data_IF_506166444040
#
_entry.id   IF_506166444040
#
_cell.length_a   1.000
_cell.length_b   1.000
_cell.length_c   1.000
_cell.angle_alpha   90.00
_cell.angle_beta   90.00
_cell.angle_gamma   90.00
#
_symmetry.space_group_name_H-M   'P 1'
#
loop_
_entity.id
_entity.type
_entity.pdbx_description
1 polymer ?
#
# COMPACT_ATOMS: atom_id res chain seq x y z
N UNK A 1 -17.40 -8.55 2.01
CA UNK A 1 -16.39 -9.18 0.78
C UNK A 1 -14.94 -9.21 1.22
N UNK A 2 -14.49 -10.23 1.80
CA UNK A 2 -13.23 -10.22 2.22
C UNK A 2 -12.47 -11.63 1.79
N UNK A 3 -12.62 -12.43 0.42
CA UNK A 3 -11.87 -13.23 -0.48
C UNK A 3 -11.00 -13.10 -1.12
N UNK A 4 -9.94 -12.39 -0.80
CA UNK A 4 -8.50 -12.04 -1.94
C UNK A 4 -7.85 -12.81 -1.44
N UNK A 5 -7.24 -13.91 -1.91
CA UNK A 5 -5.83 -14.82 -1.89
C UNK A 5 -6.16 -15.76 -2.94
N UNK A 6 -4.75 -16.48 -3.38
CA UNK A 6 -4.59 -17.49 -3.95
C UNK A 6 -5.17 -18.53 -2.73
N UNK A 7 -6.05 -19.61 -3.19
CA UNK A 7 -6.59 -20.72 -1.97
C UNK A 7 -5.15 -21.31 -2.26
N UNK A 8 -5.28 -21.91 -1.06
CA UNK A 8 -4.06 -22.98 -0.43
C UNK A 8 -3.87 -24.05 -1.25
N UNK A 9 -2.71 -24.13 -1.40
CA UNK A 9 -2.58 -25.32 -2.74
C UNK A 9 -3.33 -26.85 -2.76
N UNK A 10 -3.73 -27.03 -1.10
CA UNK A 10 -4.42 -28.49 -1.06
C UNK A 10 -6.22 -28.06 -1.72
N UNK A 11 -6.63 -26.69 -1.67
CA UNK A 11 -8.36 -26.70 -1.60
C UNK A 11 -7.89 -26.13 -3.72
N UNK A 12 -6.79 -25.24 -3.70
CA UNK A 12 -6.71 -25.31 -5.10
C UNK A 12 -7.06 -26.45 -5.86
N UNK A 13 -6.06 -27.13 -5.69
CA UNK A 13 -5.82 -28.80 -6.48
C UNK A 13 -7.21 -29.28 -6.59
N UNK A 14 -7.62 -29.46 -4.77
CA UNK A 14 -9.20 -30.36 -5.07
C UNK A 14 -10.49 -29.91 -5.68
N UNK A 15 -9.86 -28.37 -5.60
CA UNK A 15 -10.77 -27.56 -6.55
C UNK A 15 -10.83 -27.80 -8.53
N UNK A 16 -9.99 -27.46 -8.77
CA UNK A 16 -9.35 -27.76 -10.22
C UNK A 16 -9.37 -29.66 -10.63
N UNK A 17 -9.66 -30.27 -9.57
CA UNK A 17 -9.46 -31.77 -9.90
C UNK A 17 -10.99 -31.58 -10.16
N UNK A 18 -12.04 -31.14 -9.28
CA UNK A 18 -13.50 -31.73 -9.75
C UNK A 18 -13.79 -30.48 -10.97
N UNK A 19 -12.92 -29.48 -11.07
CA UNK A 19 -13.57 -29.14 -12.71
C UNK A 19 -13.07 -29.46 -14.02
N UNK A 20 -12.19 -30.09 -13.45
CA UNK A 20 -11.27 -31.03 -15.12
C UNK A 20 -12.29 -32.61 -15.20
N UNK A 21 -13.14 -32.83 -14.07
CA UNK A 21 -14.41 -33.53 -14.64
C UNK A 21 -13.63 -35.21 -14.78
N UNK A 22 -12.66 -35.60 -14.98
CA UNK A 22 -11.71 -36.70 -15.30
C UNK A 22 -11.36 -37.83 -13.96
N UNK A 23 -11.21 -37.32 -12.73
CA UNK A 23 -10.73 -37.84 -11.17
C UNK A 23 -11.41 -37.69 -10.40
N UNK A 24 -11.80 -39.16 -9.65
CA UNK A 24 -12.32 -38.79 -8.54
C UNK A 24 -11.95 -38.58 -7.62
N UNK A 25 -12.85 -37.84 -6.84
CA UNK A 25 -12.17 -37.13 -5.18
C UNK A 25 -11.83 -37.81 -4.59
N UNK A 26 -10.96 -38.16 -3.45
CA UNK A 26 -10.94 -38.15 -1.90
C UNK A 26 -12.01 -38.03 -0.96
N UNK A 27 -12.11 -38.33 -0.06
CA UNK A 27 -12.79 -38.08 1.27
C UNK A 27 -12.48 -36.71 1.32
N UNK A 28 -11.04 -36.55 1.53
CA UNK A 28 -10.50 -35.39 2.14
C UNK A 28 -10.59 -34.28 1.33
N UNK A 29 -10.42 -34.53 -0.11
CA UNK A 29 -10.62 -33.45 -1.33
C UNK A 29 -12.35 -32.88 -1.35
N UNK A 30 -13.13 -34.00 -1.05
CA UNK A 30 -14.70 -33.40 -1.15
C UNK A 30 -14.74 -32.49 0.21
N UNK A 31 -14.35 -32.76 1.41
CA UNK A 31 -14.39 -31.87 2.35
C UNK A 31 -13.80 -30.39 1.74
N UNK A 32 -12.74 -30.60 1.31
CA UNK A 32 -12.02 -29.66 1.00
C UNK A 32 -12.73 -28.31 0.16
N UNK A 33 -13.15 -28.74 -1.38
CA UNK A 33 -14.26 -28.59 -1.84
C UNK A 33 -15.76 -27.91 -1.37
N UNK A 34 -16.49 -29.14 -0.52
CA UNK A 34 -17.71 -28.62 0.06
C UNK A 34 -17.04 -27.65 0.66
N UNK A 35 -16.11 -26.77 1.19
CA UNK A 35 -15.93 -25.68 2.54
C UNK A 35 -15.59 -24.55 1.67
N UNK A 36 -14.88 -24.97 0.45
CA UNK A 36 -14.52 -23.55 -0.83
C UNK A 36 -15.93 -23.57 -0.88
N UNK A 37 -16.93 -24.46 -1.71
CA UNK A 37 -18.18 -23.86 -2.41
C UNK A 37 -19.19 -22.77 -1.20
N UNK A 38 -19.05 -23.44 -0.04
CA UNK A 38 -19.88 -22.51 0.85
C UNK A 38 -18.69 -21.32 1.51
N UNK A 39 -17.66 -21.49 0.96
CA UNK A 39 -17.02 -19.99 1.03
C UNK A 39 -17.22 -19.07 -0.04
N UNK A 40 -17.51 -19.62 -1.43
CA UNK A 40 -17.51 -19.09 -2.68
C UNK A 40 -19.20 -18.69 -2.81
N UNK A 41 -19.87 -19.46 -2.41
CA UNK A 41 -20.96 -18.72 -1.86
C UNK A 41 -21.19 -17.67 -0.87
N UNK A 42 -20.53 -17.85 0.33
CA UNK A 42 -21.03 -16.73 1.17
C UNK A 42 -19.79 -15.37 0.96
N UNK A 43 -19.37 -15.61 0.02
CA UNK A 43 -18.39 -14.28 0.20
C UNK A 43 -17.98 -14.32 -1.54
N UNK A 44 -17.88 -14.76 -2.43
CA UNK A 44 -17.73 -14.85 -4.17
C UNK A 44 -16.38 -15.34 -4.32
N UNK A 45 -15.97 -15.19 -5.97
CA UNK A 45 -15.22 -16.16 -6.44
C UNK A 45 -13.90 -15.17 -6.00
N UNK A 46 -12.80 -15.43 -5.71
CA UNK A 46 -11.54 -15.27 -5.43
C UNK A 46 -11.31 -14.09 -7.04
N UNK A 47 -11.42 -12.59 -6.85
CA UNK A 47 -10.93 -12.11 -7.67
C UNK A 47 -9.63 -12.13 -8.80
N UNK A 48 -9.78 -12.21 -9.87
CA UNK A 48 -8.05 -12.91 -10.73
C UNK A 48 -7.88 -11.71 -11.51
N UNK A 49 -6.69 -11.80 -11.62
CA UNK A 49 -6.09 -10.50 -12.58
C UNK A 49 -6.73 -10.96 -14.06
N UNK A 50 -7.22 -9.70 -14.70
CA UNK A 50 -7.73 -9.76 -15.86
C UNK A 50 -6.91 -9.99 -17.35
N UNK A 51 -5.54 -9.78 -16.50
CA UNK A 51 -4.55 -9.83 -18.03
C UNK A 51 -3.80 -11.21 -17.82
N UNK A 52 -3.85 -12.20 -16.71
CA UNK A 52 -3.11 -13.26 -16.55
C UNK A 52 -3.79 -14.56 -15.55
N UNK A 53 -5.12 -14.04 -15.09
CA UNK A 53 -5.85 -15.32 -14.79
C UNK A 53 -5.22 -15.49 -13.38
N UNK A 54 -4.26 -15.08 -12.89
CA UNK A 54 -3.39 -14.98 -11.34
C UNK A 54 -4.48 -14.66 -10.44
N UNK A 55 -4.29 -15.22 -9.30
CA UNK A 55 -5.17 -14.82 -8.44
C UNK A 55 -4.71 -13.73 -7.76
N UNK A 56 -5.10 -12.91 -7.71
CA UNK A 56 -4.56 -11.29 -6.71
C UNK A 56 -3.91 -11.78 -5.39
N UNK A 57 -2.31 -11.98 -5.04
CA UNK A 57 -1.97 -11.98 -3.97
C UNK A 57 -1.77 -10.38 -3.57
N UNK A 58 -2.68 -10.48 -2.24
CA UNK A 58 -3.02 -9.41 -1.65
C UNK A 58 -2.33 -8.87 -0.66
N UNK A 59 -2.21 -9.65 0.45
CA UNK A 59 -1.21 -9.16 1.78
C UNK A 59 -0.70 -10.50 2.64
N UNK A 60 1.19 -10.23 2.75
CA UNK A 60 1.72 -10.71 3.49
C UNK A 60 0.50 -11.46 5.21
N UNK A 61 1.22 -12.65 5.56
CA UNK A 61 0.38 -12.81 6.62
C UNK A 61 0.36 -12.20 7.89
N UNK A 62 1.59 -11.18 7.74
CA UNK A 62 1.55 -10.35 8.30
C UNK A 62 0.83 -8.78 8.02
N UNK A 63 0.67 -8.41 7.27
CA UNK A 63 -0.86 -7.34 6.69
C UNK A 63 -2.05 -7.96 7.35
N UNK A 64 -2.05 -9.20 7.06
CA UNK A 64 -3.39 -9.64 7.24
C UNK A 64 -3.82 -9.89 8.95
N UNK A 65 -3.10 -10.28 9.86
CA UNK A 65 -3.21 -10.51 11.28
C UNK A 65 -3.07 -8.51 11.75
N UNK A 66 -2.32 -7.75 11.07
CA UNK A 66 -2.42 -6.15 11.92
C UNK A 66 -4.03 -6.24 11.29
N UNK A 67 -4.75 -5.95 9.73
CA UNK A 67 -5.90 -5.78 9.73
C UNK A 67 -6.88 -6.67 10.16
N UNK A 68 -6.93 -7.86 11.15
CA UNK A 68 -7.46 -8.43 11.57
C UNK A 68 -7.67 -7.58 12.95
N UNK A 69 -6.73 -7.28 13.27
CA UNK A 69 -6.67 -6.45 14.50
C UNK A 69 -7.31 -5.24 14.28
N UNK A 70 -6.48 -4.36 13.55
CA UNK A 70 -7.05 -3.30 13.07
C UNK A 70 -8.82 -3.36 12.93
N UNK A 71 -9.54 -4.12 12.55
CA UNK A 71 -11.12 -4.16 12.48
C UNK A 71 -11.97 -4.17 13.62
N UNK A 72 -11.18 -4.35 15.14
CA UNK A 72 -11.96 -4.32 16.26
C UNK A 72 -12.12 -2.75 16.26
N UNK A 73 -11.04 -1.66 15.72
CA UNK A 73 -11.44 -0.13 15.50
C UNK A 73 -13.32 0.17 14.99
N UNK A 74 -13.79 -0.90 14.30
CA UNK A 74 -14.85 -0.37 13.72
C UNK A 74 -15.90 -0.55 14.91
N UNK A 75 -16.07 -1.26 16.02
CA UNK A 75 -17.10 -1.86 16.65
C UNK A 75 -16.87 -0.83 17.80
N UNK A 76 -15.32 -0.66 18.06
CA UNK A 76 -15.39 0.65 19.09
C UNK A 76 -13.96 0.96 19.68
N UNK A 77 -14.00 1.96 18.99
CA UNK A 77 -12.05 2.44 19.26
C UNK A 77 -11.59 2.87 20.56
N UNK A 78 -12.63 3.49 21.37
CA UNK A 78 -12.18 3.94 22.77
C UNK A 78 -11.57 2.37 23.69
N UNK A 79 -12.36 0.96 22.69
CA UNK A 79 -11.87 -0.07 24.30
C UNK A 79 -11.09 -1.24 22.84
N UNK A 80 -10.97 -0.90 22.42
CA UNK A 80 -10.18 -1.56 21.12
C UNK A 80 -8.31 -1.31 21.29
N UNK A 81 -7.65 -2.38 21.70
CA UNK A 81 -6.00 -2.25 21.91
C UNK A 81 -5.70 -0.97 22.89
N UNK A 82 -6.59 -1.48 23.89
CA UNK A 82 -6.54 -0.01 25.21
C UNK A 82 -6.67 1.25 25.05
N UNK A 83 -7.11 1.35 23.81
CA UNK A 83 -7.97 2.65 23.62
C UNK A 83 -7.09 3.36 22.70
N UNK A 84 -5.76 2.94 22.50
CA UNK A 84 -4.92 3.21 21.61
C UNK A 84 -5.36 3.88 20.08
N UNK A 85 -6.80 3.08 19.85
CA UNK A 85 -6.94 3.66 18.59
C UNK A 85 -8.34 4.96 19.06
N UNK A 86 -8.68 5.25 20.27
CA UNK A 86 -9.48 6.31 20.72
C UNK A 86 -9.18 7.43 19.68
N UNK A 87 -7.79 8.30 19.77
CA UNK A 87 -7.87 9.41 18.43
C UNK A 87 -8.29 9.31 16.92
N UNK A 88 -8.77 8.18 16.07
CA UNK A 88 -9.41 8.22 15.34
C UNK A 88 -11.31 7.66 15.79
N UNK A 89 -11.31 7.62 16.82
CA UNK A 89 -12.66 7.79 17.60
C UNK A 89 -13.62 9.31 16.80
N UNK A 90 -12.87 10.06 16.55
CA UNK A 90 -13.47 11.66 16.37
C UNK A 90 -13.60 11.52 15.05
N UNK A 91 -15.35 10.96 14.55
CA UNK A 91 -16.06 11.16 13.52
C UNK A 91 -16.72 12.54 13.43
N UNK A 92 -16.40 12.86 12.01
CA UNK A 92 -17.20 14.04 12.00
C UNK A 92 -18.68 14.46 12.25
N UNK A 93 -19.74 13.61 12.65
CA UNK A 93 -20.73 13.18 12.98
C UNK A 93 -20.95 12.29 14.49
N UNK A 94 -22.05 12.61 15.30
CA UNK A 94 -22.68 12.61 16.62
C UNK A 94 -23.70 11.30 16.54
N UNK A 95 -24.43 10.75 14.74
CA UNK A 95 -25.14 10.02 15.05
C UNK A 95 -24.03 9.03 14.79
N UNK A 96 -24.51 7.74 15.69
CA UNK A 96 -23.99 6.83 15.67
C UNK A 96 -23.85 5.68 14.40
N UNK A 97 -24.93 5.67 13.44
CA UNK A 97 -24.71 4.70 12.47
C UNK A 97 -23.75 5.83 11.26
N UNK A 98 -23.91 6.82 11.20
CA UNK A 98 -22.92 7.90 10.27
C UNK A 98 -21.02 7.63 10.72
N UNK A 99 -21.43 7.74 11.98
CA UNK A 99 -19.69 6.91 13.15
C UNK A 99 -19.39 5.54 12.26
N UNK A 100 -20.08 4.64 12.58
CA UNK A 100 -20.17 3.13 12.05
C UNK A 100 -19.34 3.38 10.49
N UNK A 101 -20.20 3.78 9.34
CA UNK A 101 -20.49 4.16 7.83
C UNK A 101 -18.68 4.43 7.66
N UNK A 102 -18.48 5.64 8.66
CA UNK A 102 -17.26 6.32 8.57
C UNK A 102 -15.60 5.22 8.95
N UNK A 103 -15.95 4.71 9.81
CA UNK A 103 -15.14 3.81 10.48
C UNK A 103 -14.71 2.57 9.74
N UNK A 104 -15.82 2.17 8.91
CA UNK A 104 -16.18 0.98 7.97
C UNK A 104 -15.15 1.68 6.43
N UNK A 105 -15.44 2.65 6.12
CA UNK A 105 -14.71 3.89 5.02
C UNK A 105 -13.21 3.84 5.74
N UNK A 106 -13.26 4.06 6.93
CA UNK A 106 -11.50 4.12 6.75
C UNK A 106 -10.79 2.98 6.70
N UNK A 107 -11.39 1.94 7.40
CA UNK A 107 -10.82 0.37 7.61
C UNK A 107 -10.77 -0.01 6.00
N UNK A 108 -11.68 0.24 4.97
CA UNK A 108 -11.39 -0.42 3.80
C UNK A 108 -10.27 0.85 3.26
N UNK A 109 -9.90 2.34 3.47
CA UNK A 109 -9.12 2.81 3.12
C UNK A 109 -7.74 2.09 3.67
N UNK A 110 -7.03 2.07 4.50
CA UNK A 110 -6.44 1.37 5.66
C UNK A 110 -6.14 0.40 4.69
N UNK A 111 -6.84 -0.83 4.72
CA UNK A 111 -6.48 -1.50 4.12
C UNK A 111 -5.95 -1.74 2.94
N UNK A 112 -6.64 -0.91 2.04
CA UNK A 112 -6.31 -0.70 0.71
C UNK A 112 -4.56 0.20 0.73
N UNK A 113 -4.09 0.78 1.55
CA UNK A 113 -3.30 1.61 1.83
C UNK A 113 -1.98 0.46 1.70
N UNK A 114 -2.72 -0.63 2.87
CA UNK A 114 -1.72 -1.64 3.21
C UNK A 114 -1.36 -2.98 2.56
N UNK A 115 -2.49 -3.07 1.19
CA UNK A 115 -1.83 -3.44 0.48
C UNK A 115 -0.51 -3.69 -0.31
N UNK A 116 -0.21 -2.20 -0.30
CA UNK A 116 1.13 -1.19 -0.89
C UNK A 116 1.59 -0.85 -0.22
N UNK A 117 1.64 -1.47 1.21
CA UNK A 117 2.64 -1.08 2.00
C UNK A 117 3.99 -2.14 2.32
N UNK A 118 5.60 -1.78 2.05
CA UNK A 118 6.42 -2.61 2.59
C UNK A 118 6.51 -2.84 4.01
N UNK A 119 6.38 -4.30 4.21
CA UNK A 119 5.90 -4.20 5.80
C UNK A 119 7.38 -4.24 6.50
N UNK A 120 9.05 -4.09 5.97
CA UNK A 120 9.97 -3.41 6.77
C UNK A 120 10.10 -2.26 7.17
N UNK A 121 9.13 -1.24 6.46
CA UNK A 121 9.77 0.46 6.32
C UNK A 121 8.26 1.27 6.55
N UNK A 122 6.87 0.56 6.25
CA UNK A 122 5.77 1.13 6.18
C UNK A 122 5.73 1.78 5.34
N UNK A 123 6.21 2.23 4.40
CA UNK A 123 6.21 3.22 3.07
C UNK A 123 5.33 2.40 2.29
N UNK A 124 4.60 3.41 1.81
CA UNK A 124 3.46 2.57 0.61
C UNK A 124 3.80 2.90 -1.11
N UNK A 125 4.06 1.88 -1.45
CA UNK A 125 4.39 2.13 -3.28
C UNK A 125 4.59 0.57 -3.90
N UNK A 126 5.24 0.86 -5.10
CA UNK A 126 5.40 0.21 -6.10
C UNK A 126 6.64 -0.18 -6.62
N UNK A 127 6.76 -1.90 -7.01
CA UNK A 127 7.89 -1.95 -8.00
C UNK A 127 7.14 -1.35 -9.75
N UNK A 128 8.30 -1.44 -10.49
CA UNK A 128 7.77 -0.85 -11.87
C UNK A 128 7.06 -2.30 -12.28
N UNK A 129 5.96 -1.89 -13.11
CA UNK A 129 5.17 -3.02 -13.92
C UNK A 129 5.77 -3.55 -15.36
N UNK A 130 5.57 -4.49 -16.06
CA UNK A 130 5.70 -5.04 -17.34
C UNK A 130 6.13 -4.29 -18.61
N UNK A 131 5.45 -3.16 -18.49
CA UNK A 131 5.54 -1.58 -19.03
C UNK A 131 6.14 -0.26 -18.81
N UNK A 132 6.76 -0.11 -17.57
CA UNK A 132 7.44 0.43 -17.27
C UNK A 132 9.21 0.25 -16.87
N UNK A 133 9.98 0.85 -17.18
CA UNK A 133 11.13 0.79 -17.19
C UNK A 133 11.52 0.51 -15.30
N UNK A 134 12.40 -0.30 -15.35
CA UNK A 134 12.93 -0.55 -13.85
C UNK A 134 13.95 0.35 -13.40
N UNK A 135 13.82 1.10 -12.36
CA UNK A 135 14.94 1.99 -11.58
C UNK A 135 15.67 0.85 -10.75
N UNK A 136 16.76 1.16 -10.74
CA UNK A 136 18.02 0.14 -10.32
C UNK A 136 18.61 1.32 -8.97
N UNK A 137 19.35 0.09 -8.35
CA UNK A 137 20.08 0.81 -7.79
C UNK A 137 21.86 0.87 -8.19
N UNK A 138 22.88 0.95 -7.88
CA UNK A 138 24.35 0.70 -7.70
C UNK A 138 24.29 -0.76 -7.82
N UNK A 139 23.80 -1.31 -6.90
CA UNK A 139 23.65 -3.25 -6.84
C UNK A 139 22.83 -3.59 -7.97
N UNK A 140 22.20 -2.80 -8.78
CA UNK A 140 21.43 -3.90 -9.53
C UNK A 140 19.72 -4.24 -8.63
N UNK A 141 19.64 -3.56 -7.56
CA UNK A 141 17.96 -3.89 -7.53
C UNK A 141 17.12 -3.27 -7.73
N UNK A 142 15.91 -3.16 -7.73
CA UNK A 142 14.80 -2.62 -7.67
C UNK A 142 14.54 -1.61 -6.95
N UNK A 143 14.25 -0.24 -7.11
CA UNK A 143 14.01 0.69 -6.37
C UNK A 143 12.31 1.08 -5.86
N UNK A 144 12.29 1.30 -5.03
CA UNK A 144 10.60 1.12 -4.72
C UNK A 144 10.28 2.55 -4.90
N UNK A 145 9.10 2.74 -5.47
CA UNK A 145 8.29 4.13 -6.46
C UNK A 145 7.32 4.53 -5.17
N UNK A 146 6.69 5.35 -4.91
CA UNK A 146 6.40 5.53 -3.99
C UNK A 146 4.23 5.77 -5.30
N UNK A 147 3.44 5.98 -5.00
CA UNK A 147 1.92 6.20 -5.17
C UNK A 147 1.54 6.98 -5.35
N UNK A 148 0.80 7.31 -6.76
CA UNK A 148 -0.17 8.59 -6.13
C UNK A 148 -1.34 8.38 -5.82
N UNK A 149 -2.00 9.05 -5.05
CA UNK A 149 -3.39 9.24 -4.36
C UNK A 149 -4.55 8.49 -5.71
N UNK A 150 -4.28 9.35 -6.77
CA UNK A 150 -5.37 8.65 -7.36
C UNK A 150 -4.96 7.14 -7.94
N UNK A 151 -4.17 6.28 -7.96
CA UNK A 151 -3.88 5.11 -8.04
C UNK A 151 -3.83 4.45 -6.43
N UNK A 152 -3.69 4.73 -5.72
CA UNK A 152 -4.83 4.34 -4.74
C UNK A 152 -6.18 3.97 -4.62
N UNK A 153 -6.81 4.93 -4.59
CA UNK A 153 -8.14 5.01 -5.04
C UNK A 153 -8.43 4.34 -6.41
N UNK A 154 -7.96 3.73 -7.17
CA UNK A 154 -8.02 2.62 -8.33
C UNK A 154 -8.15 1.71 -7.80
N UNK A 155 -6.76 1.26 -7.14
CA UNK A 155 -7.15 0.19 -6.37
C UNK A 155 -8.20 0.20 -5.51
N UNK A 156 -8.43 0.59 -4.62
CA UNK A 156 -9.67 0.67 -3.34
C UNK A 156 -10.52 0.44 -4.62
N UNK A 157 -11.08 0.72 -5.62
CA UNK A 157 -12.42 0.23 -6.29
C UNK A 157 -12.04 -1.26 -6.43
N UNK A 158 -10.60 -1.62 -6.88
CA UNK A 158 -10.74 -3.02 -7.73
C UNK A 158 -10.74 -3.76 -6.14
N UNK A 159 -10.11 -3.12 -5.00
CA UNK A 159 -10.25 -4.38 -3.71
C UNK A 159 -11.83 -4.37 -3.60
N UNK A 160 -12.83 -3.07 -3.10
CA UNK A 160 -13.76 -3.28 -2.46
C UNK A 160 -15.30 -2.95 -3.59
N UNK A 161 -14.70 -3.17 -4.86
CA UNK A 161 -15.53 -3.29 -6.03
C UNK A 161 -16.53 -2.08 -5.90
N UNK A 162 -16.34 -1.16 -5.07
CA UNK A 162 -17.10 0.18 -4.94
C UNK A 162 -15.88 1.76 -5.46
N UNK A 163 -16.46 3.03 -5.98
CA UNK A 163 -15.42 3.79 -5.98
C UNK A 163 -15.49 4.86 -4.58
N UNK A 164 -14.62 5.59 -3.90
CA UNK A 164 -14.37 6.22 -3.40
C UNK A 164 -14.02 8.07 -3.81
N UNK A 165 -15.09 8.67 -3.30
CA UNK A 165 -14.85 9.73 -3.85
C UNK A 165 -13.87 10.65 -3.76
N UNK A 166 -12.95 11.47 -3.80
CA UNK A 166 -11.72 12.70 -3.47
C UNK A 166 -11.81 13.09 -2.18
N UNK A 167 -13.05 13.45 -2.02
CA UNK A 167 -13.03 14.28 -0.75
C UNK A 167 -12.80 12.97 0.43
N UNK A 168 -14.15 11.94 0.21
CA UNK A 168 -14.19 10.79 1.51
C UNK A 168 -12.84 10.18 1.57
N UNK A 169 -12.04 10.07 0.42
CA UNK A 169 -10.69 9.84 0.38
C UNK A 169 -9.68 10.29 1.41
N UNK A 170 -9.76 12.04 1.05
CA UNK A 170 -8.90 12.67 1.88
C UNK A 170 -9.55 12.77 3.06
N UNK A 171 -10.25 12.75 3.17
CA UNK A 171 -11.10 12.95 4.64
C UNK A 171 -10.75 11.38 5.39
N UNK A 172 -10.28 10.62 5.16
CA UNK A 172 -9.75 9.40 5.92
C UNK A 172 -8.08 9.30 5.97
N UNK A 173 -7.20 10.12 5.48
CA UNK A 173 -6.18 9.91 4.86
C UNK A 173 -5.99 11.51 6.09
N UNK A 174 -6.82 12.49 6.30
CA UNK A 174 -6.95 13.91 6.91
C UNK A 174 -7.22 12.87 8.55
N UNK A 175 -7.57 12.28 8.80
CA UNK A 175 -8.08 11.66 10.20
C UNK A 175 -6.29 10.68 10.76
N UNK A 176 -6.31 9.71 9.36
CA UNK A 176 -4.98 9.15 10.12
C UNK A 176 -3.99 9.78 10.41
N UNK A 177 -3.70 11.06 9.09
CA UNK A 177 -2.70 12.21 9.92
C UNK A 177 -2.84 12.99 11.47
N UNK A 178 -4.01 13.42 11.46
CA UNK A 178 -4.47 13.72 12.73
C UNK A 178 -4.39 13.11 13.78
N UNK A 179 -4.58 11.80 13.69
CA UNK A 179 -3.94 10.74 14.91
C UNK A 179 -2.76 10.32 15.20
N UNK A 180 -2.10 11.17 13.77
CA UNK A 180 -0.35 10.99 14.00
C UNK A 180 0.03 9.39 13.17
N UNK A 181 -0.81 8.66 12.38
CA UNK A 181 -1.07 7.46 12.20
C UNK A 181 -0.15 7.43 11.13
N UNK A 182 0.11 8.64 10.13
CA UNK A 182 0.13 8.47 8.49
C UNK A 182 0.70 9.63 8.11
N UNK A 183 2.17 9.84 7.90
CA UNK A 183 2.69 10.37 7.03
C UNK A 183 2.65 10.50 5.43
N UNK A 184 2.47 11.91 5.28
CA UNK A 184 2.88 12.21 3.41
C UNK A 184 3.88 12.65 3.69
N UNK A 185 5.37 12.61 3.13
CA UNK A 185 6.32 13.37 2.79
C UNK A 185 5.89 13.28 1.29
N UNK A 186 5.86 14.74 0.98
CA UNK A 186 5.48 15.06 -0.62
C UNK A 186 7.18 15.18 -1.19
N UNK A 187 6.84 14.42 -2.40
CA UNK A 187 7.62 14.83 -3.18
C UNK A 187 7.15 15.33 -4.34
N UNK A 188 7.22 16.60 -4.02
CA UNK A 188 6.85 17.85 -5.02
C UNK A 188 5.91 18.26 -5.22
N UNK A 189 5.33 19.98 -4.99
CA UNK A 189 4.64 20.57 -5.80
C UNK A 189 4.65 20.64 -7.21
N UNK A 190 3.72 20.46 -8.37
CA UNK A 190 4.33 20.28 -9.40
C UNK A 190 4.63 22.09 -9.93
N UNK A 191 5.59 22.47 -10.86
CA UNK A 191 5.65 23.45 -11.45
C UNK A 191 5.03 24.08 -12.52
N UNK A 192 3.57 24.84 -11.27
CA UNK A 192 2.45 25.51 -11.41
C UNK A 192 3.04 26.36 -12.84
N UNK A 193 3.89 27.25 -12.62
CA UNK A 193 4.64 28.54 -13.26
C UNK A 193 5.27 27.30 -14.54
N UNK A 194 5.45 26.12 -14.77
CA UNK A 194 6.22 26.01 -16.04
C UNK A 194 5.96 26.63 -17.33
N UNK A 195 4.99 26.71 -17.29
CA UNK A 195 3.73 27.15 -18.43
C UNK A 195 3.93 28.68 -18.41
N UNK A 196 4.02 29.72 -17.62
CA UNK A 196 4.02 30.93 -17.24
C UNK A 196 5.43 31.66 -17.59
N UNK A 197 6.51 30.43 -16.83
CA UNK A 197 7.96 30.85 -16.93
C UNK A 197 8.43 30.97 -19.00
N UNK A 198 7.78 29.51 -19.48
CA UNK A 198 7.70 29.26 -20.92
C UNK A 198 7.45 30.88 -21.61
N UNK A 199 6.30 31.04 -21.26
CA UNK A 199 5.39 32.11 -22.16
C UNK A 199 6.32 33.71 -22.07
N UNK A 200 6.65 33.92 -20.27
CA UNK A 200 7.24 34.87 -20.50
C UNK A 200 8.90 34.70 -21.08
N UNK A 201 9.45 33.44 -21.57
CA UNK A 201 10.92 33.41 -22.40
C UNK A 201 10.23 33.60 -23.59
N UNK A 202 9.25 33.54 -23.72
CA UNK A 202 8.68 33.50 -25.49
C UNK A 202 8.67 34.76 -25.49
N UNK A 203 7.88 35.60 -24.52
CA UNK A 203 8.15 37.38 -24.75
C UNK A 203 9.35 37.82 -24.90
N UNK A 204 10.32 37.45 -23.76
CA UNK A 204 11.45 38.00 -24.18
C UNK A 204 12.48 37.68 -25.22
N UNK A 205 11.80 36.62 -26.48
CA UNK A 205 12.50 36.37 -27.47
C UNK A 205 13.97 35.11 -26.75
N UNK A 206 13.66 34.77 -26.35
CA UNK A 206 14.64 33.51 -25.65
C UNK A 206 13.83 32.31 -27.01
N UNK A 207 15.23 31.15 -26.94
CA UNK A 207 15.49 30.53 -28.25
C UNK A 207 14.20 29.06 -27.75
N UNK A 208 13.98 28.67 -28.35
CA UNK A 208 13.85 27.10 -28.28
C UNK A 208 13.72 26.14 -27.46
N UNK A 209 15.11 26.22 -28.36
CA UNK A 209 16.18 25.59 -26.44
C UNK A 209 15.86 25.89 -24.99
N UNK A 210 15.85 27.17 -25.18
CA UNK A 210 16.36 27.94 -23.82
C UNK A 210 14.34 27.82 -23.01
N UNK A 211 13.41 27.74 -24.00
CA UNK A 211 11.99 27.25 -24.02
C UNK A 211 11.90 26.64 -23.62
N UNK A 212 12.53 24.80 -24.42
CA UNK A 212 12.41 23.48 -23.91
C UNK A 212 12.75 23.21 -23.01
N UNK A 213 14.11 23.75 -22.21
CA UNK A 213 14.94 23.45 -21.20
C UNK A 213 14.26 23.92 -19.99
N UNK A 214 12.89 24.38 -19.75
CA UNK A 214 12.21 24.67 -18.39
C UNK A 214 11.57 23.06 -18.47
N UNK A 215 11.70 22.40 -17.23
CA UNK A 215 11.37 21.09 -17.21
C UNK A 215 10.17 21.03 -16.65
N UNK A 216 8.96 20.77 -17.62
CA UNK A 216 7.60 20.52 -17.13
C UNK A 216 7.84 19.34 -15.89
N UNK A 217 7.80 19.58 -14.89
CA UNK A 217 7.12 18.67 -13.64
C UNK A 217 5.82 18.18 -13.30
N UNK A 218 5.34 16.99 -13.89
CA UNK A 218 3.99 16.62 -13.40
C UNK A 218 3.95 16.00 -12.13
N UNK A 219 3.36 15.87 -11.19
CA UNK A 219 2.87 16.09 -9.86
C UNK A 219 3.40 14.47 -9.56
N UNK A 220 4.57 14.34 -8.85
CA UNK A 220 5.16 12.81 -9.00
C UNK A 220 4.75 11.56 -7.62
N UNK A 221 4.91 10.90 -7.78
CA UNK A 221 4.23 10.10 -6.40
C UNK A 221 4.93 10.48 -4.90
N UNK A 222 3.77 11.14 -4.50
CA UNK A 222 4.64 11.78 -2.68
C UNK A 222 4.62 10.26 -2.10
N UNK A 223 5.52 10.26 -1.14
CA UNK A 223 5.63 9.13 -0.01
C UNK A 223 4.54 9.43 0.83
N UNK A 224 4.55 8.11 1.24
CA UNK A 224 3.31 7.84 2.05
C UNK A 224 3.77 6.63 3.08
N UNK A 225 3.77 6.77 4.30
CA UNK A 225 4.01 5.48 5.63
C UNK A 225 3.24 5.81 6.31
N UNK A 226 2.53 4.36 7.38
CA UNK A 226 2.52 4.53 8.42
C UNK A 226 3.46 4.77 9.61
N UNK A 227 3.41 5.26 10.25
CA UNK A 227 4.17 5.78 11.35
C UNK A 227 4.32 5.17 12.48
N UNK A 228 5.64 4.94 13.23
CA UNK A 228 5.48 4.21 14.45
C UNK A 228 4.93 4.24 14.87
N UNK A 229 3.79 4.96 15.60
CA UNK A 229 2.75 5.25 16.35
C UNK A 229 1.81 4.11 16.37
N UNK A 230 1.56 4.36 14.62
CA UNK A 230 0.60 3.12 14.36
C UNK A 230 0.74 1.73 14.53
N UNK A 231 2.45 1.44 14.41
CA UNK A 231 2.81 0.23 14.44
C UNK A 231 2.73 0.10 16.04
N UNK A 232 2.98 0.67 16.89
CA UNK A 232 2.80 0.39 18.39
C UNK A 232 1.56 0.33 18.92
N UNK A 233 0.38 0.57 18.10
CA UNK A 233 -0.86 -0.20 18.37
C UNK A 233 -0.52 -1.53 18.64
N UNK A 234 -0.18 -2.07 17.81
CA UNK A 234 -0.10 -3.94 17.80
C UNK A 234 1.12 -4.35 17.56
N UNK A 235 1.92 -3.36 18.74
CA UNK A 235 3.18 -4.27 18.69
C UNK A 235 3.44 -5.18 19.98
N UNK A 236 2.25 -5.93 20.61
CA UNK A 236 1.97 -7.31 21.05
C UNK A 236 2.35 -8.17 20.21
N UNK A 237 0.84 -7.83 19.22
CA UNK A 237 0.82 -8.55 18.10
C UNK A 237 1.86 -8.77 16.89
N UNK A 238 2.64 -7.26 16.60
CA UNK A 238 3.54 -7.40 15.69
C UNK A 238 4.83 -8.16 16.85
N UNK A 239 5.15 -8.71 17.53
CA UNK A 239 6.56 -8.94 18.39
C UNK A 239 5.88 -10.59 18.89
N UNK A 240 5.01 -11.49 18.46
CA UNK A 240 4.54 -12.50 18.51
C UNK A 240 5.36 -13.13 17.58
N UNK A 241 5.87 -14.81 17.61
CA UNK A 241 6.82 -15.48 16.89
C UNK A 241 6.17 -15.98 15.78
N UNK A 242 4.70 -15.98 15.23
CA UNK A 242 4.17 -16.26 14.50
C UNK A 242 4.46 -14.98 13.05
N UNK A 243 4.15 -13.82 13.69
CA UNK A 243 4.18 -12.67 12.67
C UNK A 243 5.90 -12.13 12.47
N UNK A 244 7.10 -12.42 13.12
CA UNK A 244 8.18 -12.37 12.97
C UNK A 244 8.89 -13.36 11.84
N UNK A 245 8.34 -14.54 12.02
CA UNK A 245 8.41 -15.70 11.06
C UNK A 245 8.25 -15.06 9.61
N UNK A 246 6.52 -14.65 9.60
CA UNK A 246 6.09 -14.08 9.10
C UNK A 246 6.76 -13.17 8.08
N UNK A 247 7.60 -11.97 8.34
CA UNK A 247 8.17 -10.94 8.66
C UNK A 247 9.25 -11.29 7.76
N UNK A 248 10.09 -12.48 8.45
CA UNK A 248 11.38 -12.73 8.06
C UNK A 248 11.39 -13.42 6.30
N UNK A 249 9.85 -14.22 6.42
CA UNK A 249 10.07 -14.92 4.56
C UNK A 249 9.65 -13.63 3.76
N UNK A 250 9.07 -12.48 4.41
CA UNK A 250 8.67 -11.57 3.48
C UNK A 250 10.32 -10.52 3.16
N UNK A 251 10.81 -10.59 4.05
CA UNK A 251 12.27 -10.06 3.56
C UNK A 251 13.30 -10.71 2.65
N UNK A 252 13.18 -12.35 2.76
CA UNK A 252 13.84 -13.62 2.15
C UNK A 252 13.30 -13.49 0.72
N UNK A 253 11.71 -13.27 0.13
CA UNK A 253 11.22 -13.09 -0.91
C UNK A 253 11.75 -11.81 -1.48
N UNK A 254 11.66 -10.62 -0.69
CA UNK A 254 12.29 -8.74 -1.41
C UNK A 254 13.79 -9.56 -1.97
N UNK A 255 14.68 -10.06 -1.03
CA UNK A 255 16.11 -10.19 -1.30
C UNK A 255 15.88 -10.76 -2.68
N UNK A 256 15.38 -12.41 -2.42
CA UNK A 256 15.43 -13.16 -3.51
C UNK A 256 15.10 -12.41 -5.21
N UNK A 257 13.89 -11.41 -5.07
CA UNK A 257 13.78 -10.98 -5.58
C UNK A 257 14.46 -9.49 -6.32
N UNK A 258 15.58 -9.55 -5.40
CA UNK A 258 16.43 -8.01 -6.23
C UNK A 258 15.94 -6.84 -5.82
N UNK A 259 14.66 -6.66 -5.19
CA UNK A 259 13.97 -5.16 -4.96
C UNK A 259 14.87 -4.76 -3.95
N UNK A 260 14.84 -3.51 -4.06
CA UNK A 260 14.83 -2.54 -2.94
C UNK A 260 14.09 -1.44 -1.98
N UNK A 261 14.53 -1.49 -0.52
CA UNK A 261 13.59 -0.79 0.07
C UNK A 261 14.52 1.08 -0.27
N UNK A 262 15.63 1.42 -1.40
CA UNK A 262 15.38 2.55 -1.16
C UNK A 262 14.74 3.63 -2.00
N UNK A 263 13.79 4.25 -1.93
CA UNK A 263 13.40 5.29 -2.58
C UNK A 263 13.67 5.89 -4.25
N UNK A 264 12.85 6.67 -5.16
CA UNK A 264 13.61 7.07 -5.86
C UNK A 264 13.11 8.66 -5.57
N UNK A 265 13.86 9.51 -4.64
CA UNK A 265 13.13 10.83 -4.26
C UNK A 265 13.90 11.69 -5.52
N UNK A 266 13.21 12.55 -5.95
CA UNK A 266 13.67 13.73 -6.70
C UNK A 266 13.70 15.07 -6.07
N UNK A 267 14.76 15.85 -6.50
CA UNK A 267 14.52 17.00 -5.41
C UNK A 267 14.80 18.26 -6.10
N UNK A 268 13.65 19.49 -5.18
CA UNK A 268 13.75 20.60 -6.06
C UNK A 268 15.24 21.23 -6.83
N UNK A 269 15.43 22.14 -5.58
CA UNK A 269 16.31 22.72 -5.42
C UNK A 269 17.71 22.68 -6.07
N UNK A 270 18.14 21.64 -7.05
CA UNK A 270 19.30 21.47 -7.26
C UNK A 270 19.69 21.21 -9.16
N UNK A 271 18.80 21.66 -10.18
CA UNK A 271 18.91 21.47 -11.36
C UNK A 271 19.50 20.35 -11.74
N UNK A 272 19.60 19.24 -11.24
CA UNK A 272 20.36 17.83 -11.44
C UNK A 272 19.80 16.62 -10.28
N UNK A 273 19.68 15.39 -11.24
CA UNK A 273 19.22 14.39 -10.21
C UNK A 273 20.24 13.77 -9.49
N UNK A 274 19.99 14.34 -7.98
CA UNK A 274 20.81 13.32 -7.00
C UNK A 274 20.32 12.69 -6.39
N UNK A 275 20.74 11.07 -5.95
CA UNK A 275 20.46 10.32 -4.97
C UNK A 275 21.05 10.89 -4.15
N UNK A 276 20.33 11.70 -2.84
CA UNK A 276 20.95 12.20 -1.42
C UNK A 276 20.37 10.70 -0.47
N UNK A 277 21.63 10.35 -0.40
CA UNK A 277 21.79 9.45 1.03
C UNK A 277 21.53 10.29 2.24
N UNK A 278 19.97 10.28 2.95
CA UNK A 278 19.47 11.38 4.00
C UNK A 278 20.38 10.51 5.00
N UNK A 279 21.47 11.48 6.03
CA UNK A 279 21.79 10.96 6.92
C UNK A 279 20.78 11.84 8.42
N UNK A 280 19.72 12.73 7.84
CA UNK A 280 19.25 13.23 8.84
C UNK A 280 17.89 11.95 9.48
N UNK A 281 17.68 11.07 8.02
CA UNK A 281 16.71 10.34 8.76
C UNK A 281 17.08 8.62 9.11
N UNK A 282 18.59 8.61 8.84
CA UNK A 282 19.13 7.87 9.73
C UNK A 282 19.89 8.09 11.44
N UNK A 283 19.56 9.45 11.23
CA UNK A 283 20.07 9.80 12.65
C UNK A 283 18.93 9.79 13.68
N UNK A 284 17.71 10.11 13.35
CA UNK A 284 16.08 10.06 13.71
C UNK A 284 16.02 8.30 14.08
N UNK A 285 16.20 7.09 13.40
CA UNK A 285 16.41 5.82 13.98
C UNK A 285 17.52 5.47 14.50
N UNK A 286 18.54 6.22 15.02
CA UNK A 286 20.09 5.42 16.20
C UNK A 286 20.58 4.58 14.88
N UNK A 287 20.50 5.09 13.78
CA UNK A 287 21.45 4.33 12.38
C UNK A 287 22.52 4.78 12.45
N UNK A 288 23.63 4.23 12.29
CA UNK A 288 24.94 5.18 11.44
C UNK A 288 24.80 4.73 10.14
N UNK A 289 24.51 3.86 9.62
CA UNK A 289 24.67 3.51 8.30
C UNK A 289 22.97 2.88 8.31
N UNK A 290 22.57 2.75 6.89
CA UNK A 290 21.69 2.12 6.20
C UNK A 290 21.50 0.45 6.61
N UNK A 291 20.61 0.05 7.17
CA UNK A 291 20.63 -1.58 7.21
C UNK A 291 20.82 -2.09 5.56
N UNK A 292 22.07 -2.02 5.68
CA UNK A 292 22.42 -2.99 4.43
C UNK A 292 22.25 -4.47 4.91
N UNK A 293 21.58 -5.09 3.75
CA UNK A 293 21.32 -6.56 3.84
C UNK A 293 22.68 -7.38 3.00
#
# INVERSE_FOLDING_TARGET
MLTHGELPKSYSNAYNKLAKGNKKLTPSETIQVELIDQYIERFGTPIRNKKNGQALKWITGYQRSILLAFADFIDNPLRCHQGKLSKLHHCKSILKGLQFKQRVTLFKVVTTLFTATSIETGYIGRYANQYEEKSLDEHGFEKMRGMQHYAIRGRYQQLWNESISKTKYSDCIKMLKLAGFFEVTACYVSNTEASIIKQELRDNGATDEEIQAVPRVYSEPAYKCFTNAFAAVFEALINSEHMQQSKALSIAKRIKNKLCLIYVTYTPFSDSFFTRKRKDYLSRLFQSRFPQG
#
